data_IF_904160789044
#
_entry.id   IF_904160789044
#
_cell.length_a   1.000
_cell.length_b   1.000
_cell.length_c   1.000
_cell.angle_alpha   90.00
_cell.angle_beta   90.00
_cell.angle_gamma   90.00
#
_symmetry.space_group_name_H-M   'P 1'
#
loop_
_entity.id
_entity.type
_entity.pdbx_description
1 polymer ?
#
# COMPACT_ATOMS: atom_id res chain seq x y z
N UNK A 1 31.96 17.16 -1.90
CA UNK A 1 32.52 18.56 -1.39
C UNK A 1 33.39 19.62 -2.65
N UNK A 2 32.55 20.47 -2.33
CA UNK A 2 33.43 21.97 -3.30
C UNK A 2 34.74 22.10 -2.84
N UNK A 3 36.05 22.06 -4.03
CA UNK A 3 37.17 22.34 -3.89
C UNK A 3 37.09 23.78 -3.63
N UNK A 4 37.80 24.75 -3.57
CA UNK A 4 37.97 26.26 -3.51
C UNK A 4 38.31 26.92 -4.68
N UNK A 5 38.42 26.00 -5.42
CA UNK A 5 38.43 26.69 -7.06
C UNK A 5 37.03 26.24 -7.64
N UNK A 6 35.85 25.63 -6.94
CA UNK A 6 34.43 25.41 -7.58
C UNK A 6 34.16 24.72 -8.09
N UNK A 7 35.44 23.24 -8.37
CA UNK A 7 34.90 22.40 -9.11
C UNK A 7 34.78 21.45 -8.16
N UNK A 8 33.38 20.48 -8.28
CA UNK A 8 32.81 19.49 -7.38
C UNK A 8 33.31 18.07 -8.11
N UNK A 9 34.28 17.86 -6.66
CA UNK A 9 35.11 16.58 -6.60
C UNK A 9 33.97 15.27 -6.30
N UNK A 10 33.33 14.19 -7.21
CA UNK A 10 33.06 13.12 -6.89
C UNK A 10 33.78 12.63 -5.90
N UNK A 11 33.56 12.14 -5.05
CA UNK A 11 34.25 11.22 -3.83
C UNK A 11 34.15 9.77 -4.55
N UNK A 12 35.21 9.50 -5.54
CA UNK A 12 35.12 7.89 -5.56
C UNK A 12 35.76 7.42 -3.95
N UNK A 13 34.71 6.26 -3.64
CA UNK A 13 34.77 5.79 -2.87
C UNK A 13 33.70 5.47 -1.15
N UNK A 14 33.23 6.83 -2.04
CA UNK A 14 31.70 6.82 -1.11
C UNK A 14 30.53 6.01 -1.71
N UNK A 15 30.20 4.70 -1.53
CA UNK A 15 28.77 4.12 -2.37
C UNK A 15 28.97 2.58 -2.80
N UNK A 16 30.19 2.13 -2.70
CA UNK A 16 30.38 0.93 -2.96
C UNK A 16 29.73 -0.30 -2.74
N UNK A 17 29.19 -0.03 -1.69
CA UNK A 17 28.17 -0.70 -0.12
C UNK A 17 27.27 -1.11 -1.30
N UNK A 18 27.02 -2.03 -1.71
CA UNK A 18 25.24 -2.81 -1.98
C UNK A 18 24.71 -2.66 -0.81
N UNK A 19 23.99 -1.13 -0.41
CA UNK A 19 22.67 -1.73 0.27
C UNK A 19 21.93 -2.34 -0.08
N UNK A 20 21.25 -3.47 0.61
CA UNK A 20 20.09 -4.31 0.79
C UNK A 20 18.84 -3.11 0.86
N UNK A 21 18.77 -2.41 1.00
CA UNK A 21 17.55 -1.42 1.33
C UNK A 21 17.64 -0.14 1.04
N UNK A 22 17.14 0.16 -0.03
CA UNK A 22 17.70 1.98 -0.29
C UNK A 22 16.41 2.68 0.47
N UNK A 23 17.04 3.81 0.93
CA UNK A 23 16.02 4.89 1.76
C UNK A 23 15.58 5.60 0.33
N UNK A 24 14.14 6.01 0.94
CA UNK A 24 12.80 6.38 -0.25
C UNK A 24 13.36 7.53 -0.40
N UNK A 25 13.59 7.79 -1.88
CA UNK A 25 13.50 9.34 -2.08
C UNK A 25 11.93 10.14 -1.50
N UNK A 26 12.85 11.25 -1.06
CA UNK A 26 11.49 12.39 -0.88
C UNK A 26 10.46 12.52 -2.09
N UNK A 27 10.58 12.63 -3.50
CA UNK A 27 10.16 11.93 -4.36
C UNK A 27 9.65 10.69 -5.10
N UNK A 28 8.31 10.12 -5.19
CA UNK A 28 8.09 9.30 -6.06
C UNK A 28 7.64 10.12 -7.44
N UNK A 29 8.34 9.37 -8.07
CA UNK A 29 8.02 9.27 -9.88
C UNK A 29 7.12 8.38 -10.51
N UNK A 30 5.47 9.00 -10.08
CA UNK A 30 4.76 7.49 -10.09
C UNK A 30 3.74 7.82 -11.63
N UNK A 31 3.80 6.85 -12.55
CA UNK A 31 3.39 7.52 -13.68
C UNK A 31 1.30 7.21 -13.58
N UNK A 32 0.80 8.03 -13.74
CA UNK A 32 -0.59 8.25 -13.56
C UNK A 32 -0.68 6.97 -14.49
N UNK A 33 -2.04 6.11 -13.72
CA UNK A 33 -2.90 5.04 -14.71
C UNK A 33 -3.55 6.03 -15.95
N UNK A 34 -3.37 5.99 -17.06
CA UNK A 34 -3.58 6.33 -18.58
C UNK A 34 -4.95 5.08 -19.17
N UNK A 35 -5.55 4.38 -18.07
CA UNK A 35 -6.95 3.00 -18.32
C UNK A 35 -8.12 3.64 -17.75
N UNK A 36 -9.02 3.64 -18.31
CA UNK A 36 -10.15 3.09 -17.51
C UNK A 36 -10.14 2.13 -16.61
N UNK A 37 -10.87 2.54 -15.80
CA UNK A 37 -10.41 2.18 -14.05
C UNK A 37 -11.59 0.73 -13.97
N UNK A 38 -12.01 0.52 -15.19
CA UNK A 38 -13.01 -0.59 -15.06
C UNK A 38 -13.91 -0.44 -14.13
N UNK A 39 -14.52 -1.11 -13.10
CA UNK A 39 -15.32 -0.97 -11.96
C UNK A 39 -15.02 0.46 -11.34
N UNK A 40 -14.19 1.24 -11.65
CA UNK A 40 -14.11 2.18 -10.50
C UNK A 40 -13.92 3.22 -11.21
N UNK A 41 -14.74 3.23 -13.24
CA UNK A 41 -14.35 4.42 -13.58
C UNK A 41 -15.56 5.42 -12.61
N UNK A 42 -16.30 5.18 -12.05
CA UNK A 42 -17.20 6.39 -11.67
C UNK A 42 -16.69 7.32 -10.28
N UNK A 43 -15.28 6.94 -9.25
CA UNK A 43 -14.65 7.04 -8.88
C UNK A 43 -13.81 8.57 -9.08
N UNK A 44 -14.10 9.93 -8.52
CA UNK A 44 -13.65 11.17 -9.16
C UNK A 44 -11.95 10.74 -8.59
N UNK A 45 -11.43 10.52 -7.49
CA UNK A 45 -10.18 10.20 -6.99
C UNK A 45 -10.08 8.82 -6.85
N UNK A 46 -9.06 8.64 -7.94
CA UNK A 46 -8.28 7.06 -7.78
C UNK A 46 -6.93 7.44 -7.47
N UNK A 47 -5.88 7.41 -6.99
CA UNK A 47 -4.53 7.31 -6.91
C UNK A 47 -3.90 6.07 -7.31
N UNK A 48 -2.40 6.38 -7.87
CA UNK A 48 -1.85 5.01 -8.40
C UNK A 48 -2.10 3.68 -7.18
N UNK A 49 -1.97 2.76 -7.15
CA UNK A 49 -1.45 1.76 -6.48
C UNK A 49 0.17 1.28 -6.00
N UNK A 50 0.67 1.46 -7.03
CA UNK A 50 2.22 2.04 -6.88
C UNK A 50 2.67 3.25 -5.93
N UNK A 51 2.10 3.94 -5.76
CA UNK A 51 1.79 5.22 -4.88
C UNK A 51 1.81 5.01 -3.26
N UNK A 52 0.75 3.77 -2.45
CA UNK A 52 0.43 2.97 -2.01
C UNK A 52 1.67 2.15 -1.87
N UNK A 53 2.24 1.28 -2.56
CA UNK A 53 2.91 0.43 -2.28
C UNK A 53 4.64 0.85 -1.79
N UNK A 54 4.54 1.67 -2.40
CA UNK A 54 6.10 2.37 -2.20
C UNK A 54 5.59 3.07 -0.48
N UNK A 55 4.96 3.91 -0.24
CA UNK A 55 4.20 4.48 1.21
C UNK A 55 4.37 3.06 2.42
N UNK A 56 3.84 1.81 1.65
CA UNK A 56 3.27 0.90 2.76
C UNK A 56 5.14 -0.41 3.20
N UNK A 57 6.06 -0.29 1.94
CA UNK A 57 7.44 -0.56 1.63
C UNK A 57 8.06 0.38 2.73
N UNK A 58 8.32 1.41 2.78
CA UNK A 58 8.66 2.21 3.43
C UNK A 58 8.64 2.06 4.86
N UNK A 59 7.09 2.24 5.35
CA UNK A 59 6.78 2.70 6.66
C UNK A 59 5.98 1.21 7.56
N UNK A 60 6.47 0.10 6.90
CA UNK A 60 5.71 -1.35 7.43
C UNK A 60 6.46 -2.42 6.98
N UNK A 61 5.95 -3.44 7.37
CA UNK A 61 6.65 -4.38 7.50
C UNK A 61 5.63 -5.86 6.73
N UNK A 62 6.03 -6.76 6.05
CA UNK A 62 5.22 -8.03 5.66
C UNK A 62 4.60 -8.53 6.42
N UNK A 63 3.22 -8.84 6.94
CA UNK A 63 2.24 -9.37 7.82
C UNK A 63 1.74 -8.17 8.53
N UNK A 64 2.03 -7.03 8.61
CA UNK A 64 1.80 -6.13 9.19
C UNK A 64 0.31 -5.72 9.19
N UNK A 65 -0.34 -5.19 9.96
CA UNK A 65 -1.90 -4.75 9.99
C UNK A 65 -2.15 -3.04 9.53
N UNK A 66 -2.47 -2.90 8.22
CA UNK A 66 -2.80 -1.50 7.67
C UNK A 66 -3.80 -1.30 8.25
N UNK A 67 -4.75 -0.01 8.48
CA UNK A 67 -5.91 0.69 8.89
C UNK A 67 -6.19 1.76 7.81
N UNK A 68 -7.24 1.89 7.04
CA UNK A 68 -7.67 2.55 6.28
C UNK A 68 -9.11 2.83 6.21
N UNK A 69 -8.98 4.01 7.21
CA UNK A 69 -10.73 4.97 7.55
C UNK A 69 -11.31 5.60 6.27
N UNK A 70 -10.82 5.38 4.97
CA UNK A 70 -11.63 6.52 4.09
C UNK A 70 -11.11 5.46 2.59
N UNK A 71 -11.59 4.14 2.70
CA UNK A 71 -11.38 3.29 1.80
C UNK A 71 -11.59 3.52 0.24
N UNK A 72 -12.47 4.11 -0.19
CA UNK A 72 -13.08 4.89 -1.64
C UNK A 72 -13.09 3.44 -2.46
N UNK A 73 -12.32 3.48 -3.60
CA UNK A 73 -12.32 2.47 -4.44
C UNK A 73 -11.16 1.63 -3.99
N UNK A 74 -10.75 1.51 -2.91
CA UNK A 74 -10.38 0.74 -2.11
C UNK A 74 -8.46 0.00 -2.77
N UNK A 75 -8.27 1.41 -3.59
CA UNK A 75 -6.71 1.48 -3.61
C UNK A 75 -5.71 0.43 -2.54
N UNK A 76 -5.63 0.89 -1.58
CA UNK A 76 -4.84 0.18 -0.18
C UNK A 76 -4.98 -1.26 0.28
N UNK A 77 -6.56 -1.55 -0.15
CA UNK A 77 -6.89 -2.91 -0.10
C UNK A 77 -5.40 -3.61 -0.93
N UNK A 78 -5.87 -3.20 -2.32
CA UNK A 78 -4.95 -4.01 -3.23
C UNK A 78 -3.46 -3.70 -2.50
N UNK A 79 -2.96 -2.20 -2.79
CA UNK A 79 -1.31 -2.35 -2.29
C UNK A 79 -1.34 -2.91 -1.26
N UNK A 80 -1.97 -2.96 -0.23
CA UNK A 80 -1.34 -4.11 1.21
C UNK A 80 -1.72 -5.56 0.17
N UNK A 81 -2.28 -6.50 -0.02
CA UNK A 81 -2.42 -7.42 -0.99
C UNK A 81 -1.14 -7.62 -1.20
N UNK A 82 -0.51 -6.77 -2.41
CA UNK A 82 0.27 -7.02 -3.26
C UNK A 82 1.88 -6.70 -2.51
N UNK A 83 1.81 -5.79 -0.96
CA UNK A 83 3.09 -5.90 -0.73
C UNK A 83 2.92 -6.82 0.58
N UNK A 84 2.35 -8.11 0.87
CA UNK A 84 2.26 -9.26 1.65
C UNK A 84 1.34 -7.99 3.04
N UNK A 85 0.75 -7.01 3.16
CA UNK A 85 -0.02 -6.63 4.64
C UNK A 85 -0.75 -6.93 4.48
N UNK A 86 -1.56 -7.03 5.82
CA UNK A 86 -3.31 -6.88 5.65
C UNK A 86 -3.87 -5.53 5.85
N UNK A 87 -5.15 -5.62 5.67
CA UNK A 87 -5.81 -4.15 5.59
C UNK A 87 -6.92 -4.40 6.43
N UNK A 88 -7.15 -3.62 7.06
CA UNK A 88 -8.60 -2.93 7.67
C UNK A 88 -9.22 -1.77 7.23
N UNK A 89 -10.30 -1.66 6.41
CA UNK A 89 -10.95 -0.61 5.66
C UNK A 89 -12.20 -0.01 5.96
N UNK A 90 -12.32 1.11 5.88
CA UNK A 90 -13.97 1.52 6.77
C UNK A 90 -14.11 2.33 5.43
N UNK A 91 -15.64 2.51 4.56
CA UNK A 91 -16.01 3.24 3.67
C UNK A 91 -17.69 3.21 3.71
N UNK A 92 -17.78 4.74 3.87
CA UNK A 92 -19.42 4.95 4.52
C UNK A 92 -20.10 4.95 3.42
N UNK A 93 -19.63 4.64 2.13
CA UNK A 93 -20.86 4.89 0.38
C UNK A 93 -20.82 3.22 0.45
N UNK A 94 -21.72 2.67 0.37
CA UNK A 94 -22.12 1.03 -0.18
C UNK A 94 -21.81 0.67 -1.42
N UNK A 95 -21.70 1.60 -2.34
CA UNK A 95 -21.72 1.59 -3.60
C UNK A 95 -20.04 1.58 -3.68
N UNK A 96 -19.01 2.24 -3.32
CA UNK A 96 -17.68 2.13 -3.04
C UNK A 96 -17.09 1.38 -2.38
N UNK A 97 -17.93 0.49 -1.45
CA UNK A 97 -17.84 -0.83 -0.47
C UNK A 97 -17.76 -2.30 -1.52
N UNK A 98 -18.57 -1.99 -2.63
CA UNK A 98 -18.93 -2.72 -3.57
C UNK A 98 -17.75 -2.91 -5.53
N UNK A 99 -17.20 -1.24 -5.42
CA UNK A 99 -16.84 -1.14 -6.02
C UNK A 99 -14.82 -1.42 -5.58
N UNK A 100 -14.92 -1.34 -4.37
CA UNK A 100 -13.72 -1.89 -3.67
C UNK A 100 -13.31 -3.45 -3.39
N UNK A 101 -14.35 -4.14 -3.39
CA UNK A 101 -14.61 -5.30 -3.24
C UNK A 101 -14.21 -6.17 -4.84
N UNK A 102 -14.90 -5.45 -5.82
CA UNK A 102 -14.91 -6.18 -7.20
C UNK A 102 -12.94 -5.80 -7.39
N UNK A 103 -13.06 -4.64 -7.45
CA UNK A 103 -11.48 -4.21 -8.02
C UNK A 103 -10.46 -5.30 -7.12
N UNK A 104 -10.29 -5.38 -5.92
CA UNK A 104 -9.82 -6.44 -5.09
C UNK A 104 -9.85 -7.68 -5.67
N UNK A 105 -11.22 -8.43 -6.19
CA UNK A 105 -11.26 -9.84 -6.83
C UNK A 105 -10.26 -9.80 -7.57
N UNK A 106 -10.53 -8.61 -8.69
CA UNK A 106 -9.81 -9.00 -10.01
C UNK A 106 -8.72 -8.66 -10.08
N UNK A 107 -8.00 -7.78 -9.04
CA UNK A 107 -6.38 -7.62 -8.65
C UNK A 107 -5.61 -9.16 -8.24
N UNK A 108 -6.97 -9.79 -7.66
CA UNK A 108 -6.07 -11.21 -6.56
C UNK A 108 -6.80 -12.43 -7.37
N UNK A 109 -7.53 -12.27 -8.25
CA UNK A 109 -8.42 -13.59 -8.23
C UNK A 109 -8.86 -14.52 -7.16
N UNK A 110 -9.61 -13.45 -6.45
CA UNK A 110 -9.72 -14.51 -5.46
C UNK A 110 -11.48 -14.06 -4.86
N UNK A 111 -12.30 -14.60 -4.17
CA UNK A 111 -13.60 -14.42 -4.22
C UNK A 111 -13.66 -13.84 -2.89
N UNK A 112 -14.77 -12.51 -2.25
CA UNK A 112 -14.66 -11.78 -1.17
C UNK A 112 -15.82 -12.62 -0.39
N UNK A 113 -15.64 -12.83 1.12
CA UNK A 113 -17.06 -13.39 1.34
C UNK A 113 -17.70 -12.17 2.21
N UNK A 114 -18.71 -12.18 1.99
CA UNK A 114 -19.49 -11.62 2.85
C UNK A 114 -19.40 -11.80 4.92
N UNK A 115 -19.29 -11.09 5.37
CA UNK A 115 -19.77 -11.86 6.78
C UNK A 115 -21.26 -11.21 7.06
N UNK A 116 -21.56 -11.94 7.56
CA UNK A 116 -23.40 -11.55 8.29
C UNK A 116 -23.10 -12.20 9.76
N UNK A 117 -23.93 -11.28 10.70
CA UNK A 117 -24.00 -10.76 11.76
C UNK A 117 -23.82 -12.45 12.35
N UNK A 118 -24.60 -13.47 11.56
CA UNK A 118 -25.10 -14.73 12.26
C UNK A 118 -23.44 -15.65 12.33
N UNK A 119 -22.84 -15.30 11.57
CA UNK A 119 -21.50 -15.48 11.79
C UNK A 119 -20.48 -15.02 12.53
N UNK A 120 -20.27 -15.84 14.48
CA UNK A 120 -19.53 -15.30 14.99
C UNK A 120 -18.10 -15.21 14.35
N UNK A 121 -17.55 -13.75 14.30
CA UNK A 121 -15.95 -13.74 13.88
C UNK A 121 -15.23 -14.82 15.60
N UNK A 122 -14.70 -16.12 14.75
CA UNK A 122 -13.76 -16.53 15.34
C UNK A 122 -12.25 -15.38 16.19
N UNK A 123 -12.54 -15.01 17.44
CA UNK A 123 -11.45 -13.77 17.60
C UNK A 123 -10.36 -14.94 17.50
N UNK A 124 -9.27 -14.51 16.77
CA UNK A 124 -7.97 -14.99 16.63
C UNK A 124 -7.32 -15.11 17.86
N UNK A 125 -6.65 -15.97 18.36
CA UNK A 125 -6.54 -16.18 19.69
C UNK A 125 -5.33 -15.09 20.17
N UNK A 126 -5.07 -14.26 21.16
CA UNK A 126 -4.43 -12.91 21.69
C UNK A 126 -3.42 -13.48 21.82
N UNK A 127 -2.20 -13.49 20.87
CA UNK A 127 -0.79 -13.72 21.12
C UNK A 127 -0.45 -12.61 22.34
N UNK A 128 0.20 -13.13 23.35
CA UNK A 128 0.54 -12.39 24.23
C UNK A 128 2.12 -12.05 23.65
N UNK A 129 2.21 -10.33 23.20
CA UNK A 129 3.51 -9.98 22.86
C UNK A 129 4.09 -10.26 24.72
N UNK A 130 5.01 -10.58 25.06
CA UNK A 130 5.88 -10.62 26.09
C UNK A 130 7.07 -9.36 25.60
N UNK A 131 6.48 -7.96 26.45
CA UNK A 131 7.80 -7.57 25.98
C UNK A 131 8.84 -7.23 26.82
N UNK A 132 10.21 -7.89 26.17
CA UNK A 132 11.32 -7.98 27.08
C UNK A 132 12.26 -6.67 26.98
#
# INVERSE_FOLDING_TARGET
MRGADGTVHRKTGYGNAIQSHRIPDSVFRIMRHKGGLGAAGSHPAVFPVALVEAVLEAFSDPGDLIFEPFCGSGTQLIAAERTGRRCCAVELDPVYCDVAVRRWEMATGRAAHRITEQQEVRKPARRSRKWA
#
